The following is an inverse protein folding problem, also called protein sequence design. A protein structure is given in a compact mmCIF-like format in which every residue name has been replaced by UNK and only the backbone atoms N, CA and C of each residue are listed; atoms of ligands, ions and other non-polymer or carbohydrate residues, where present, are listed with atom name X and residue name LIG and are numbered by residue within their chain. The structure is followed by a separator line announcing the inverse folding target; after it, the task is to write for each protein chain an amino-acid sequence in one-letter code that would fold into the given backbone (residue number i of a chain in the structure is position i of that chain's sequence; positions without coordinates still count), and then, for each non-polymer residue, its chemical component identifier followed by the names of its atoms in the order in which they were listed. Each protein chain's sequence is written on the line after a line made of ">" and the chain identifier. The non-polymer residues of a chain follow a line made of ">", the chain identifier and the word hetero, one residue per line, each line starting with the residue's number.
data_IF_545087190081
#
_entry.id   IF_545087190081
#
_cell.length_a   1.000
_cell.length_b   1.000
_cell.length_c   1.000
_cell.angle_alpha   90.00
_cell.angle_beta   90.00
_cell.angle_gamma   90.00
#
_symmetry.space_group_name_H-M   'P 1'
#
loop_
_entity.id
_entity.type
_entity.pdbx_description
1 polymer ?
#
# COMPACT_ATOMS: atom_id res chain seq x y z
N UNK A 1 56.83 -23.51 22.14
CA UNK A 1 55.77 -22.36 22.50
C UNK A 1 54.93 -22.33 21.67
N UNK A 2 53.67 -22.82 21.87
CA UNK A 2 52.54 -22.18 20.61
C UNK A 2 51.58 -21.73 21.13
N UNK A 3 51.33 -20.47 20.49
CA UNK A 3 50.69 -18.87 20.77
C UNK A 3 49.74 -20.00 20.22
N UNK A 4 48.47 -19.35 20.63
CA UNK A 4 46.97 -19.74 20.46
C UNK A 4 46.44 -18.30 20.25
N UNK A 5 45.86 -17.94 19.12
CA UNK A 5 45.40 -16.94 18.67
C UNK A 5 43.78 -16.76 19.18
N UNK A 6 42.85 -16.04 20.08
CA UNK A 6 42.17 -16.57 20.49
C UNK A 6 40.99 -15.20 19.59
N UNK A 7 40.60 -16.08 18.31
CA UNK A 7 39.77 -14.56 17.91
C UNK A 7 38.21 -14.79 18.17
N UNK A 8 38.07 -13.79 19.23
CA UNK A 8 36.87 -13.08 19.58
C UNK A 8 35.82 -13.02 18.37
N UNK A 9 35.03 -13.77 18.21
CA UNK A 9 33.78 -13.63 17.25
C UNK A 9 32.73 -12.77 18.35
N UNK A 10 32.99 -11.25 17.31
CA UNK A 10 32.01 -9.83 17.68
C UNK A 10 30.56 -10.63 16.89
N UNK A 11 29.72 -10.96 17.64
CA UNK A 11 27.97 -11.25 16.87
C UNK A 11 27.27 -9.98 17.80
N UNK A 12 27.26 -8.99 15.76
CA UNK A 12 26.50 -8.03 16.45
C UNK A 12 25.01 -8.51 16.32
N UNK A 13 24.23 -8.57 17.29
CA UNK A 13 22.95 -8.57 17.21
C UNK A 13 22.46 -7.44 17.13
N UNK A 14 22.40 -7.46 15.67
CA UNK A 14 20.99 -6.22 15.32
C UNK A 14 19.89 -5.96 15.95
N UNK A 15 19.56 -5.65 17.00
CA UNK A 15 17.92 -5.46 17.77
C UNK A 15 17.05 -4.80 17.00
N UNK A 16 16.72 -5.96 16.15
CA UNK A 16 15.36 -5.31 15.58
C UNK A 16 14.72 -5.04 16.67
N UNK A 17 14.32 -3.27 17.09
CA UNK A 17 12.91 -2.53 17.26
C UNK A 17 12.14 -2.58 16.89
N UNK A 18 10.60 -4.02 17.35
CA UNK A 18 9.72 -4.01 16.78
C UNK A 18 9.31 -2.90 16.38
N UNK A 19 9.00 -2.44 15.17
CA UNK A 19 7.84 -0.89 14.55
C UNK A 19 6.35 -0.98 16.17
N UNK A 20 6.62 0.00 16.61
CA UNK A 20 5.31 -0.03 17.61
C UNK A 20 3.94 0.27 16.14
N UNK A 21 2.86 -0.41 16.14
CA UNK A 21 1.61 -0.54 15.59
C UNK A 21 0.81 0.63 16.43
N UNK A 22 0.42 0.98 16.05
CA UNK A 22 -0.96 2.19 16.33
C UNK A 22 -2.53 2.10 15.76
N UNK A 23 -3.52 1.30 16.26
CA UNK A 23 -4.56 0.96 15.89
C UNK A 23 -5.27 2.89 15.64
N UNK A 24 -5.56 3.12 14.40
CA UNK A 24 -5.58 4.09 13.58
C UNK A 24 -6.87 4.13 13.36
N UNK A 25 -8.20 5.13 13.53
CA UNK A 25 -8.98 5.52 13.13
C UNK A 25 -9.27 6.41 11.92
N UNK A 26 -9.73 6.01 10.92
CA UNK A 26 -9.48 6.11 9.35
C UNK A 26 -10.90 7.16 9.08
N UNK A 27 -12.25 6.35 9.45
CA UNK A 27 -13.03 7.41 9.18
C UNK A 27 -14.03 6.49 10.22
N UNK A 28 -15.51 7.24 10.25
CA UNK A 28 -16.61 5.96 10.97
C UNK A 28 -16.33 4.85 10.56
N UNK A 29 -16.82 3.50 11.31
CA UNK A 29 -16.52 2.53 11.07
C UNK A 29 -15.49 2.03 10.59
N UNK A 30 -14.35 2.59 9.95
CA UNK A 30 -13.21 2.25 9.72
C UNK A 30 -11.80 2.75 10.30
N UNK A 31 -11.34 1.17 11.12
CA UNK A 31 -9.75 1.14 11.64
C UNK A 31 -8.43 0.61 10.91
N UNK A 32 -7.47 0.51 11.06
CA UNK A 32 -6.38 0.29 10.44
C UNK A 32 -5.22 0.66 11.57
N UNK A 33 -4.10 -0.59 11.54
CA UNK A 33 -3.40 -1.00 12.73
C UNK A 33 -2.36 -0.13 11.35
N UNK A 34 -1.46 0.91 11.72
CA UNK A 34 -0.56 1.70 11.04
C UNK A 34 1.36 1.30 11.94
N UNK A 35 2.08 1.00 11.30
CA UNK A 35 3.36 1.44 11.79
C UNK A 35 3.53 2.94 12.33
N UNK A 36 4.25 2.95 13.78
CA UNK A 36 3.81 4.47 14.30
C UNK A 36 4.74 5.26 13.50
N UNK A 37 5.84 5.20 12.13
CA UNK A 37 6.28 6.14 11.17
C UNK A 37 5.32 6.98 10.73
N UNK A 38 4.31 6.11 10.36
CA UNK A 38 3.32 6.56 9.08
C UNK A 38 2.29 7.77 10.33
N UNK A 39 2.69 8.68 9.52
CA UNK A 39 1.61 9.97 10.60
C UNK A 39 0.60 10.31 9.03
N UNK A 40 -0.63 11.13 9.96
CA UNK A 40 -1.59 11.37 8.87
C UNK A 40 -0.52 12.26 7.81
N UNK A 41 -0.94 12.48 6.53
CA UNK A 41 -0.69 13.63 5.59
C UNK A 41 -1.32 14.91 5.90
N UNK A 42 -0.17 16.14 5.74
CA UNK A 42 -1.04 17.07 5.93
C UNK A 42 -2.06 17.22 4.11
N UNK A 43 -2.76 18.42 4.35
CA UNK A 43 -3.79 18.43 3.94
C UNK A 43 -3.28 19.12 2.32
N UNK A 44 -2.34 19.73 2.33
CA UNK A 44 -1.21 20.37 1.11
C UNK A 44 -0.50 19.24 0.53
N UNK A 45 -0.31 18.40 1.59
CA UNK A 45 0.24 17.10 0.55
C UNK A 45 -0.90 16.17 -0.09
N UNK A 46 -1.67 15.88 0.63
CA UNK A 46 -3.22 15.40 0.06
C UNK A 46 -3.44 15.88 -1.34
N UNK A 47 -3.55 17.33 -1.21
CA UNK A 47 -3.84 18.30 -2.16
C UNK A 47 -3.07 17.80 -3.44
N UNK A 48 -1.39 17.60 -3.22
CA UNK A 48 -0.94 17.52 -4.34
C UNK A 48 -1.30 16.38 -4.85
N UNK A 49 -1.02 15.17 -3.72
CA UNK A 49 -1.09 13.50 -4.36
C UNK A 49 -2.04 12.87 -4.67
N UNK A 50 -3.53 13.54 -4.48
CA UNK A 50 -4.63 12.89 -4.41
C UNK A 50 -5.49 14.38 -5.16
N UNK A 51 -4.93 14.86 -6.57
CA UNK A 51 -5.72 15.73 -6.96
C UNK A 51 -7.25 15.36 -7.87
N UNK A 52 -8.16 14.67 -6.61
CA UNK A 52 -9.23 14.02 -7.46
C UNK A 52 -10.45 14.98 -6.53
N UNK A 53 -11.50 14.90 -7.42
CA UNK A 53 -12.94 16.33 -7.03
C UNK A 53 -13.37 15.31 -5.28
N UNK A 54 -12.57 14.33 -5.29
CA UNK A 54 -13.35 13.50 -3.95
C UNK A 54 -11.36 13.17 -3.15
N UNK A 55 -11.57 13.86 -1.80
CA UNK A 55 -10.63 13.48 -0.97
C UNK A 55 -10.24 12.47 -0.54
N UNK A 56 -9.25 11.83 -0.25
CA UNK A 56 -9.31 10.21 0.48
C UNK A 56 -9.72 10.54 1.46
N UNK A 57 -10.39 9.17 2.45
CA UNK A 57 -11.29 9.13 3.45
C UNK A 57 -9.71 9.26 4.67
N UNK A 58 -8.82 8.84 4.39
CA UNK A 58 -7.44 9.03 4.74
C UNK A 58 -6.38 8.91 4.21
N UNK A 59 -5.16 9.53 4.59
CA UNK A 59 -4.06 9.71 3.50
C UNK A 59 -2.90 9.66 5.10
N UNK A 60 -1.30 8.83 5.03
CA UNK A 60 -0.48 8.69 5.60
C UNK A 60 0.37 8.46 5.12
N UNK A 61 1.64 9.02 5.51
CA UNK A 61 2.79 8.93 5.19
C UNK A 61 4.10 9.05 6.49
N UNK A 62 5.09 8.50 5.60
CA UNK A 62 6.54 8.27 6.07
C UNK A 62 7.32 9.84 6.56
N UNK A 63 8.12 10.14 7.35
CA UNK A 63 8.97 11.41 7.53
C UNK A 63 9.41 11.78 5.88
N UNK A 64 10.17 10.71 5.59
CA UNK A 64 10.63 11.47 4.05
C UNK A 64 9.93 11.69 3.54
N UNK A 65 8.20 11.06 3.22
CA UNK A 65 6.89 11.66 2.51
C UNK A 65 7.00 10.26 0.96
N UNK A 66 8.39 9.25 1.02
CA UNK A 66 8.16 8.39 -0.06
C UNK A 66 7.28 7.25 0.10
N UNK A 67 7.08 6.95 0.95
CA UNK A 67 5.69 5.71 1.95
C UNK A 67 4.61 6.25 1.84
N UNK A 68 3.51 5.83 1.22
CA UNK A 68 1.97 6.18 1.32
C UNK A 68 1.13 4.95 1.78
N UNK A 69 0.30 5.60 2.29
CA UNK A 69 -0.73 4.59 3.23
C UNK A 69 -2.05 5.65 2.30
N UNK A 70 -3.39 4.91 1.87
CA UNK A 70 -4.34 6.26 1.92
C UNK A 70 -5.26 5.22 1.89
N UNK A 71 -6.71 5.39 2.09
CA UNK A 71 -8.20 5.17 2.00
C UNK A 71 -9.06 5.75 0.95
N UNK A 72 -9.40 5.32 0.02
CA UNK A 72 -10.52 6.19 -0.93
C UNK A 72 -11.60 5.71 -1.25
N UNK A 73 -12.46 6.32 -1.46
CA UNK A 73 -13.74 5.67 -2.07
C UNK A 73 -14.28 6.14 -3.30
N UNK A 74 -14.56 4.43 -4.09
CA UNK A 74 -15.15 4.83 -5.41
C UNK A 74 -15.89 4.75 -5.24
N UNK A 75 -16.81 5.71 -6.68
CA UNK A 75 -17.91 5.21 -7.37
C UNK A 75 -18.65 4.45 -7.92
N UNK A 76 -17.33 3.21 -8.30
CA UNK A 76 -17.83 1.85 -8.78
C UNK A 76 -18.89 1.12 -8.01
N UNK A 77 -19.96 0.40 -8.79
CA UNK A 77 -21.17 -0.42 -8.26
C UNK A 77 -20.68 -1.15 -9.05
N UNK A 78 -20.60 -2.55 -7.99
CA UNK A 78 -20.49 -4.05 -8.25
C UNK A 78 -21.39 -4.52 -7.52
N UNK A 79 -22.49 -5.79 -7.77
CA UNK A 79 -22.94 -6.66 -7.45
C UNK A 79 -22.52 -7.32 -6.26
N UNK A 80 -22.21 -7.24 -5.25
CA UNK A 80 -21.70 -8.32 -4.33
C UNK A 80 -21.65 -9.82 -4.37
N UNK A 81 -21.92 -10.54 -5.56
CA UNK A 81 -22.18 -11.31 -6.34
C UNK A 81 -20.91 -12.33 -7.23
N UNK A 82 -20.45 -11.16 -7.47
CA UNK A 82 -19.63 -11.01 -8.62
C UNK A 82 -18.15 -10.74 -8.82
N UNK A 83 -17.51 -11.00 -7.67
CA UNK A 83 -15.75 -10.69 -7.02
C UNK A 83 -15.22 -11.13 -8.15
N UNK A 84 -15.31 -12.00 -8.72
CA UNK A 84 -14.53 -12.29 -9.76
C UNK A 84 -14.04 -11.19 -11.06
N UNK A 85 -15.62 -11.09 -11.24
CA UNK A 85 -15.42 -10.51 -12.58
C UNK A 85 -15.11 -8.51 -12.08
N UNK A 86 -15.52 -8.32 -10.65
CA UNK A 86 -14.78 -7.01 -10.36
C UNK A 86 -13.10 -7.27 -10.01
N UNK A 87 -12.90 -8.39 -9.57
CA UNK A 87 -11.19 -8.51 -10.04
C UNK A 87 -10.67 -8.27 -11.12
N UNK A 88 -11.15 -8.85 -11.79
CA UNK A 88 -10.47 -8.59 -13.53
C UNK A 88 -10.54 -7.54 -14.24
N UNK A 89 -11.91 -6.84 -14.06
CA UNK A 89 -12.04 -5.58 -14.31
C UNK A 89 -10.82 -4.11 -13.07
N UNK A 90 -10.83 -4.24 -12.22
CA UNK A 90 -10.12 -4.10 -11.44
C UNK A 90 -8.35 -3.61 -12.29
N UNK A 91 -8.32 -4.90 -12.13
CA UNK A 91 -6.94 -5.58 -12.91
C UNK A 91 -6.83 -5.28 -14.09
N UNK A 92 -7.26 -5.16 -15.07
CA UNK A 92 -7.65 -4.09 -16.49
C UNK A 92 -7.19 -2.82 -15.95
N UNK A 93 -8.02 -2.46 -15.11
CA UNK A 93 -7.80 -0.59 -14.82
C UNK A 93 -6.20 -0.60 -14.40
N UNK A 94 -5.79 -1.22 -13.70
CA UNK A 94 -4.55 -1.32 -12.96
C UNK A 94 -3.52 -1.56 -13.80
N UNK A 95 -3.44 -2.51 -15.23
CA UNK A 95 -3.14 -2.84 -16.50
C UNK A 95 -2.52 -1.08 -17.47
N UNK A 96 -4.29 -0.59 -17.34
CA UNK A 96 -3.84 0.39 -18.33
C UNK A 96 -3.64 2.05 -17.64
N UNK A 97 -3.23 1.83 -16.44
CA UNK A 97 -2.30 3.09 -15.46
C UNK A 97 -0.97 3.09 -16.09
N UNK A 98 -0.37 1.88 -16.33
CA UNK A 98 1.16 1.99 -16.28
C UNK A 98 1.54 1.00 -17.71
N UNK A 99 2.82 1.34 -17.58
CA UNK A 99 3.84 1.50 -18.99
C UNK A 99 3.79 -0.50 -18.69
N UNK A 100 4.41 -0.43 -17.52
CA UNK A 100 4.59 -2.03 -17.16
C UNK A 100 4.13 -2.37 -16.04
N UNK A 101 3.55 -3.51 -15.63
CA UNK A 101 3.06 -4.14 -14.19
C UNK A 101 3.81 -5.73 -14.39
N UNK A 102 4.84 -5.55 -12.99
CA UNK A 102 5.08 -7.09 -12.69
C UNK A 102 4.04 -7.35 -11.07
N UNK A 103 3.41 -8.09 -11.51
CA UNK A 103 2.68 -8.98 -10.74
C UNK A 103 2.97 -9.73 -9.77
N UNK A 104 2.91 -9.57 -8.41
CA UNK A 104 3.75 -10.19 -7.19
C UNK A 104 2.72 -11.44 -7.03
N UNK A 105 1.06 -10.49 -6.53
CA UNK A 105 0.68 -11.31 -6.37
C UNK A 105 -0.86 -11.09 -6.14
N UNK A 106 -2.10 -11.49 -6.19
CA UNK A 106 -3.16 -11.18 -6.48
C UNK A 106 -4.52 -12.59 -6.41
N UNK A 107 -5.36 -12.01 -5.88
CA UNK A 107 -6.71 -12.64 -5.45
C UNK A 107 -7.75 -12.50 -4.81
N UNK A 108 -8.68 -12.62 -4.12
CA UNK A 108 -9.18 -12.68 -2.90
C UNK A 108 -9.37 -13.20 -1.79
N UNK A 109 -9.40 -12.39 -0.73
CA UNK A 109 -9.39 -13.34 0.83
C UNK A 109 -10.43 -12.73 1.83
N UNK A 110 -10.68 -13.40 2.67
CA UNK A 110 -11.43 -12.47 3.72
C UNK A 110 -10.97 -12.20 5.18
N UNK A 111 -11.21 -10.91 5.42
CA UNK A 111 -10.76 -10.25 6.70
C UNK A 111 -11.95 -10.10 7.44
N UNK A 112 -12.07 -10.61 8.74
CA UNK A 112 -13.25 -9.91 9.53
C UNK A 112 -14.85 -10.34 9.03
N UNK A 113 -14.59 -11.80 7.95
CA UNK A 113 -15.81 -11.79 7.51
C UNK A 113 -16.27 -10.99 6.20
N UNK A 114 -15.13 -10.17 6.17
CA UNK A 114 -15.81 -9.46 4.91
C UNK A 114 -14.33 -9.34 3.76
N UNK A 115 -15.24 -9.85 2.05
CA UNK A 115 -14.07 -9.88 0.99
C UNK A 115 -13.17 -9.24 0.55
N UNK A 116 -12.00 -9.44 0.25
CA UNK A 116 -11.51 -8.37 -0.29
C UNK A 116 -10.94 -8.78 -1.47
N UNK A 117 -11.31 -7.89 -2.44
CA UNK A 117 -10.24 -8.11 -3.71
C UNK A 117 -9.00 -7.44 -3.69
N UNK A 118 -7.34 -8.38 -3.99
CA UNK A 118 -6.13 -7.63 -3.54
C UNK A 118 -5.45 -8.04 -4.96
N UNK A 119 -4.44 -6.72 -5.00
CA UNK A 119 -3.09 -6.90 -5.93
C UNK A 119 -2.24 -6.58 -5.13
N UNK A 120 -1.32 -7.04 -5.38
CA UNK A 120 0.58 -6.53 -5.13
C UNK A 120 0.97 -6.98 -6.18
N UNK A 121 1.51 -5.54 -6.66
CA UNK A 121 2.53 -5.24 -7.94
C UNK A 121 3.72 -4.34 -8.14
N UNK A 122 4.60 -4.56 -8.90
CA UNK A 122 5.76 -3.45 -8.88
C UNK A 122 5.18 -2.99 -10.66
N UNK A 123 5.06 -1.63 -10.71
CA UNK A 123 4.53 -0.78 -11.69
C UNK A 123 6.01 0.00 -11.76
N UNK A 124 5.66 0.43 -13.44
CA UNK A 124 6.38 1.94 -13.90
C UNK A 124 5.57 2.76 -14.65
N UNK A 125 5.67 3.52 -14.46
CA UNK A 125 5.69 4.87 -15.65
C UNK A 125 6.43 5.37 -16.11
N UNK A 126 6.74 5.25 -17.49
CA UNK A 126 7.46 6.27 -18.37
C UNK A 126 7.35 7.65 -18.66
N UNK A 127 7.97 8.18 -19.16
CA UNK A 127 7.82 9.10 -19.38
C UNK A 127 7.25 10.03 -20.74
N UNK A 128 6.61 8.73 -21.43
CA UNK A 128 5.57 9.60 -22.70
C UNK A 128 3.87 9.60 -21.64
N UNK A 129 3.51 8.79 -20.45
CA UNK A 129 2.68 9.22 -19.87
C UNK A 129 3.07 10.40 -18.99
N UNK A 130 4.08 10.45 -18.36
CA UNK A 130 4.08 11.78 -18.03
C UNK A 130 4.42 12.64 -18.64
N UNK A 131 3.37 13.42 -18.93
CA UNK A 131 3.34 14.25 -20.52
C UNK A 131 4.19 15.99 -19.61
N UNK A 132 4.93 16.45 -18.56
CA UNK A 132 5.07 17.39 -17.77
C UNK A 132 6.81 17.59 -17.43
N UNK A 133 7.85 16.17 -17.15
CA UNK A 133 9.20 16.59 -16.75
C UNK A 133 9.83 15.36 -17.12
N UNK A 134 10.55 15.44 -18.07
CA UNK A 134 12.05 14.88 -18.66
C UNK A 134 12.93 14.25 -17.32
N UNK A 135 12.47 13.14 -17.00
CA UNK A 135 11.97 12.69 -16.01
C UNK A 135 12.32 11.09 -15.99
N UNK A 136 13.19 10.51 -15.03
CA UNK A 136 13.74 8.82 -15.38
C UNK A 136 12.05 8.23 -14.82
N UNK A 137 11.97 7.31 -15.22
CA UNK A 137 11.40 5.97 -15.04
C UNK A 137 11.10 6.05 -13.63
N UNK A 138 9.59 6.19 -12.85
CA UNK A 138 9.48 6.07 -11.74
C UNK A 138 8.59 4.25 -11.42
N UNK A 139 9.53 3.66 -10.94
CA UNK A 139 9.45 2.12 -10.55
C UNK A 139 8.51 2.09 -8.65
N UNK A 140 7.58 1.60 -8.72
CA UNK A 140 6.83 2.02 -7.87
C UNK A 140 6.27 0.45 -7.13
N UNK A 141 6.56 0.03 -6.28
CA UNK A 141 5.72 -1.29 -5.18
C UNK A 141 4.50 -0.59 -4.81
N UNK A 142 3.61 -1.23 -5.23
CA UNK A 142 2.24 -1.30 -4.46
C UNK A 142 1.29 -2.24 -4.13
N UNK A 143 0.84 -2.23 -2.92
CA UNK A 143 -0.30 -3.20 -2.48
C UNK A 143 -1.70 -2.55 -2.48
N UNK A 144 -2.51 -2.77 -3.23
CA UNK A 144 -4.20 -2.32 -3.03
C UNK A 144 -4.94 -3.17 -2.87
N UNK A 145 -6.20 -2.81 -2.18
CA UNK A 145 -6.55 -3.86 -1.87
C UNK A 145 -8.60 -2.77 -1.73
N UNK A 146 -9.41 -4.02 -2.30
CA UNK A 146 -10.76 -3.10 -2.81
C UNK A 146 -11.79 -4.21 -1.94
N UNK A 147 -12.60 -3.53 -1.01
CA UNK A 147 -13.91 -3.63 -0.66
C UNK A 147 -14.97 -3.35 -1.36
N UNK A 148 -16.08 -4.04 -1.97
CA UNK A 148 -16.95 -3.85 -2.29
C UNK A 148 -17.81 -3.69 -1.30
N UNK A 149 -19.04 -2.70 -1.57
CA UNK A 149 -20.03 -2.40 -0.87
C UNK A 149 -21.12 -1.85 -1.83
N UNK A 150 -22.66 -2.11 -0.74
CA UNK A 150 -23.85 -1.10 -1.51
C UNK A 150 -23.08 -0.23 -2.11
N UNK A 151 -23.31 0.02 -3.74
CA UNK A 151 -22.97 1.54 -4.05
C UNK A 151 -21.80 2.30 -4.42
N UNK A 152 -20.99 1.40 -3.59
CA UNK A 152 -19.38 2.57 -3.70
C UNK A 152 -18.51 0.93 -3.78
N UNK A 153 -17.12 1.18 -3.58
CA UNK A 153 -15.88 0.55 -3.08
C UNK A 153 -15.18 1.50 -2.61
N UNK A 154 -14.85 0.82 -1.26
CA UNK A 154 -13.63 1.31 -0.52
C UNK A 154 -12.32 0.48 -1.02
N UNK A 155 -11.51 1.62 -1.29
CA UNK A 155 -9.51 1.60 -1.83
C UNK A 155 -8.72 1.66 -0.38
N UNK A 156 -8.12 0.55 -0.34
CA UNK A 156 -6.91 0.85 0.99
C UNK A 156 -5.81 0.75 -0.40
N UNK A 157 -5.05 1.54 -0.40
CA UNK A 157 -3.96 1.50 -1.05
C UNK A 157 -2.59 1.99 -0.05
N UNK A 158 -1.04 0.86 -0.26
CA UNK A 158 0.05 1.27 0.30
C UNK A 158 0.85 1.57 -1.16
N UNK A 159 1.67 2.06 -1.01
CA UNK A 159 3.13 2.81 -2.20
C UNK A 159 4.19 3.24 -1.55
N UNK A 160 4.96 2.63 -2.31
CA UNK A 160 6.52 2.89 -1.78
C UNK A 160 7.65 2.82 -2.94
N UNK A 161 8.86 3.65 -3.37
CA UNK A 161 9.43 3.39 -4.43
C UNK A 161 10.51 2.17 -4.20
N UNK A 162 10.01 1.63 -5.06
CA UNK A 162 10.82 0.26 -5.62
C UNK A 162 11.75 -0.44 -4.69
N UNK A 163 12.56 0.45 -4.56
CA UNK A 163 14.00 -0.26 -3.53
C UNK A 163 13.46 -0.03 -2.37
N UNK A 164 12.45 0.46 -1.93
CA UNK A 164 11.96 0.03 -0.20
C UNK A 164 10.87 -1.01 -0.25
N UNK A 165 11.11 -1.86 -1.81
CA UNK A 165 10.01 -2.85 -1.17
C UNK A 165 10.28 -3.67 -0.08
N UNK A 166 11.42 -4.30 -0.50
CA UNK A 166 12.26 -5.54 0.51
C UNK A 166 11.86 -4.92 1.92
N UNK A 167 12.09 -3.39 2.53
CA UNK A 167 11.83 -3.50 4.01
C UNK A 167 10.35 -3.36 4.65
N UNK A 168 9.47 -3.23 3.12
CA UNK A 168 8.01 -2.56 3.61
C UNK A 168 7.01 -3.77 2.82
N UNK A 169 7.37 -4.71 2.49
CA UNK A 169 6.27 -5.57 1.86
C UNK A 169 5.38 -6.01 2.48
N UNK A 170 6.30 -7.30 3.82
CA UNK A 170 5.47 -7.66 5.39
C UNK A 170 4.93 -6.41 5.99
N UNK A 171 5.04 -4.86 5.92
CA UNK A 171 4.82 -4.23 6.76
C UNK A 171 3.51 -4.03 6.11
N UNK A 172 3.31 -3.96 4.67
CA UNK A 172 2.15 -3.57 3.73
C UNK A 172 1.20 -4.50 3.94
N UNK A 173 1.50 -5.87 3.84
CA UNK A 173 0.69 -6.99 3.70
C UNK A 173 0.26 -6.97 5.61
N UNK A 174 0.77 -6.66 6.50
CA UNK A 174 0.08 -6.39 7.62
C UNK A 174 -0.92 -5.58 8.14
N UNK A 175 -0.52 -4.32 7.24
CA UNK A 175 -1.26 -2.86 7.44
C UNK A 175 -2.46 -3.47 6.67
N UNK A 176 -2.79 -4.32 5.69
CA UNK A 176 -3.94 -4.96 4.74
C UNK A 176 -4.88 -5.40 5.33
N UNK A 177 -4.27 -6.73 5.92
CA UNK A 177 -4.74 -7.60 7.01
C UNK A 177 -5.54 -7.31 8.14
N UNK A 178 -5.05 -5.89 8.90
CA UNK A 178 -5.34 -5.37 9.93
C UNK A 178 -6.96 -4.75 9.83
N UNK A 179 -7.33 -4.09 8.61
CA UNK A 179 -8.40 -3.59 8.13
C UNK A 179 -9.76 -3.71 8.79
N UNK A 180 -10.69 -3.39 9.51
CA UNK A 180 -11.31 -3.45 10.13
C UNK A 180 -12.49 -2.43 9.08
N UNK A 181 -13.81 -2.94 8.58
CA UNK A 181 -14.78 -2.06 8.30
C UNK A 181 -16.32 -2.69 9.12
N UNK A 182 -16.68 -2.34 9.99
CA UNK A 182 -18.11 -2.71 10.66
C UNK A 182 -19.50 -2.39 9.12
#
# INVERSE_FOLDING_TARGET
>A
MKNFCLIALLVTCTSFIPDKLIKTKIAEGITVTLPSELKRMPEEDVALRYPSVRAPLGAFTNQDRVVDFSVNVSATQWPDENLEMAKEFFKAGIYNLYDRIEMVQEGIYEIHKKKFIYFEFESRLGASKMKLMSQEAITTYTYIQYLIEPGRAIVFSFNCPREHREEWQEKAAAIMKSVRVK
#
